data_IF_579264512372
#
_entry.id   IF_579264512372
#
_cell.length_a   1.000
_cell.length_b   1.000
_cell.length_c   1.000
_cell.angle_alpha   90.00
_cell.angle_beta   90.00
_cell.angle_gamma   90.00
#
_symmetry.space_group_name_H-M   'P 1'
#
loop_
_entity.id
_entity.type
_entity.pdbx_description
1 polymer ?
#
# COMPACT_ATOMS: atom_id res chain seq x y z
N UNK A 1 5.44 59.77 -61.51
CA UNK A 1 6.03 58.50 -60.86
C UNK A 1 5.28 57.64 -59.94
N UNK A 2 4.18 57.63 -60.33
CA UNK A 2 3.17 57.32 -58.90
C UNK A 2 2.41 55.79 -59.35
N UNK A 3 2.68 55.06 -60.04
CA UNK A 3 1.76 54.19 -60.70
C UNK A 3 2.50 52.39 -59.98
N UNK A 4 3.51 52.75 -59.38
CA UNK A 4 4.11 51.40 -58.12
C UNK A 4 3.59 51.17 -57.11
N UNK A 5 2.96 52.24 -56.47
CA UNK A 5 2.36 52.12 -55.10
C UNK A 5 0.76 51.60 -55.08
N UNK A 6 0.24 51.36 -56.04
CA UNK A 6 -1.20 50.60 -55.91
C UNK A 6 -1.42 48.77 -56.60
N UNK A 7 -0.38 48.71 -56.85
CA UNK A 7 -0.20 46.85 -57.09
C UNK A 7 0.39 46.02 -55.80
N UNK A 8 1.57 46.53 -55.20
CA UNK A 8 1.46 46.06 -53.74
C UNK A 8 0.19 45.59 -53.15
N UNK A 9 -0.24 47.10 -52.97
CA UNK A 9 -1.62 46.65 -52.05
C UNK A 9 -2.62 45.66 -51.91
N UNK A 10 -2.70 45.79 -53.92
CA UNK A 10 -3.57 44.76 -53.97
C UNK A 10 -3.25 42.85 -54.00
N UNK A 11 -1.72 42.88 -54.03
CA UNK A 11 -1.20 41.41 -53.78
C UNK A 11 -1.00 41.59 -51.97
N UNK A 12 -0.74 42.18 -51.08
CA UNK A 12 -1.08 42.10 -49.94
C UNK A 12 -2.62 41.49 -49.25
N UNK A 13 -3.71 41.40 -50.05
CA UNK A 13 -4.85 41.42 -49.64
C UNK A 13 -5.10 40.07 -50.07
N UNK A 14 -4.67 39.28 -51.07
CA UNK A 14 -5.04 38.23 -51.63
C UNK A 14 -4.23 37.55 -50.64
N UNK A 15 -2.86 37.55 -50.41
CA UNK A 15 -1.86 36.88 -49.70
C UNK A 15 -2.92 36.84 -48.22
N UNK A 16 -3.05 37.80 -47.87
CA UNK A 16 -4.04 37.77 -46.31
C UNK A 16 -5.11 36.99 -46.30
N UNK A 17 -6.35 37.13 -47.56
CA UNK A 17 -7.09 35.89 -47.82
C UNK A 17 -6.79 34.69 -47.44
N UNK A 18 -5.95 34.63 -48.60
CA UNK A 18 -5.42 32.86 -48.56
C UNK A 18 -5.11 32.40 -47.32
N UNK A 19 -4.03 33.34 -46.52
CA UNK A 19 -3.70 32.69 -45.51
C UNK A 19 -4.82 31.81 -44.01
N UNK A 20 -5.91 33.32 -44.07
CA UNK A 20 -6.81 32.60 -43.71
C UNK A 20 -7.77 31.47 -44.21
N UNK A 21 -7.95 31.57 -45.14
CA UNK A 21 -8.45 30.00 -45.50
C UNK A 21 -7.85 29.01 -45.35
N UNK A 22 -5.83 28.85 -45.50
CA UNK A 22 -5.30 27.60 -45.29
C UNK A 22 -5.63 27.31 -43.66
N UNK A 23 -5.52 28.43 -42.95
CA UNK A 23 -5.49 28.23 -41.72
C UNK A 23 -6.84 27.61 -40.89
N UNK A 24 -8.29 27.86 -41.83
CA UNK A 24 -9.47 27.25 -41.62
C UNK A 24 -9.36 25.69 -42.13
N UNK A 25 -9.03 25.37 -43.10
CA UNK A 25 -8.75 24.23 -43.69
C UNK A 25 -8.05 23.35 -42.57
N UNK A 26 -6.54 24.07 -42.01
CA UNK A 26 -5.80 22.90 -41.63
C UNK A 26 -6.53 22.53 -39.78
N UNK A 27 -7.52 24.01 -39.29
CA UNK A 27 -7.84 23.72 -38.10
C UNK A 27 -9.12 22.35 -38.42
N UNK A 28 -10.34 22.57 -39.57
CA UNK A 28 -11.06 21.77 -39.83
C UNK A 28 -10.05 20.32 -39.76
N UNK A 29 -9.39 20.14 -40.41
CA UNK A 29 -8.14 18.38 -40.49
C UNK A 29 -8.18 17.91 -39.30
N UNK A 30 -7.53 18.91 -38.63
CA UNK A 30 -6.85 18.74 -37.42
C UNK A 30 -8.00 18.53 -36.41
N UNK A 31 -9.71 18.96 -36.41
CA UNK A 31 -10.95 18.54 -35.39
C UNK A 31 -11.78 17.68 -36.20
N UNK A 32 -11.42 17.34 -37.61
CA UNK A 32 -11.89 16.20 -38.17
C UNK A 32 -12.29 14.73 -37.48
N UNK A 33 -11.15 14.15 -36.96
CA UNK A 33 -11.07 12.94 -36.25
C UNK A 33 -11.74 12.96 -34.89
N UNK A 34 -12.04 14.32 -33.95
CA UNK A 34 -12.04 14.34 -33.03
C UNK A 34 -13.96 14.18 -32.88
N UNK A 35 -14.17 15.24 -34.18
CA UNK A 35 -15.41 15.18 -34.49
C UNK A 35 -16.17 14.25 -35.07
N UNK A 36 -15.62 13.44 -35.66
CA UNK A 36 -16.26 11.86 -36.08
C UNK A 36 -16.23 10.94 -34.90
N UNK A 37 -15.21 11.28 -33.95
CA UNK A 37 -15.31 10.29 -32.63
C UNK A 37 -16.20 10.52 -31.89
N UNK A 38 -16.87 11.85 -31.96
CA UNK A 38 -17.67 12.35 -30.87
C UNK A 38 -18.86 11.97 -31.92
N UNK A 39 -19.30 11.99 -32.89
CA UNK A 39 -20.27 11.56 -33.73
C UNK A 39 -20.78 10.05 -33.64
N UNK A 40 -19.83 9.32 -33.56
CA UNK A 40 -19.61 7.94 -33.67
C UNK A 40 -20.10 6.98 -31.99
N UNK A 41 -19.70 8.32 -31.00
CA UNK A 41 -19.98 7.66 -29.54
C UNK A 41 -21.58 8.43 -29.22
N UNK A 42 -22.06 9.44 -29.78
CA UNK A 42 -23.34 9.82 -29.49
C UNK A 42 -24.44 8.75 -30.02
N UNK A 43 -24.01 8.68 -31.98
CA UNK A 43 -24.85 7.28 -32.03
C UNK A 43 -24.47 6.10 -31.19
N UNK A 44 -23.55 5.93 -30.61
CA UNK A 44 -23.46 4.85 -30.14
C UNK A 44 -24.19 4.52 -29.01
N UNK A 45 -24.20 5.39 -28.44
CA UNK A 45 -24.52 5.83 -26.69
C UNK A 45 -26.65 5.89 -26.94
N UNK A 46 -26.77 6.64 -28.08
CA UNK A 46 -28.17 6.03 -28.80
C UNK A 46 -28.66 4.97 -29.31
N UNK A 47 -28.08 4.06 -29.91
CA UNK A 47 -28.47 3.06 -29.99
C UNK A 47 -28.69 1.88 -28.09
N UNK A 48 -27.18 2.54 -27.51
CA UNK A 48 -27.56 1.54 -25.82
C UNK A 48 -28.01 2.30 -25.36
N UNK A 49 -28.76 3.36 -25.07
CA UNK A 49 -29.83 3.89 -24.43
C UNK A 49 -31.07 2.61 -23.73
N UNK A 50 -31.68 2.08 -24.79
CA UNK A 50 -32.73 0.80 -23.97
C UNK A 50 -32.13 0.16 -23.03
N UNK A 51 -30.41 -0.38 -23.39
CA UNK A 51 -29.83 -0.73 -22.79
C UNK A 51 -29.32 -0.34 -21.66
N UNK A 52 -28.93 1.13 -21.45
CA UNK A 52 -28.49 1.46 -20.40
C UNK A 52 -28.46 1.04 -19.17
N UNK A 53 -29.70 0.63 -18.54
CA UNK A 53 -30.17 0.36 -16.97
C UNK A 53 -29.65 -0.81 -16.39
N UNK A 54 -29.28 -1.68 -17.92
CA UNK A 54 -29.05 -3.09 -17.24
C UNK A 54 -27.30 -3.26 -18.00
N UNK A 55 -26.91 -2.48 -19.13
CA UNK A 55 -25.47 -2.31 -19.08
C UNK A 55 -24.57 -1.69 -18.27
N UNK A 56 -24.76 -0.48 -17.34
CA UNK A 56 -23.99 -0.20 -16.85
C UNK A 56 -24.06 -0.52 -15.26
N UNK A 57 -24.41 -1.41 -14.65
CA UNK A 57 -24.05 -1.89 -13.50
C UNK A 57 -23.14 -3.19 -13.64
N UNK A 58 -23.65 -3.53 -14.84
CA UNK A 58 -22.90 -4.88 -15.81
C UNK A 58 -20.82 -4.44 -15.93
N UNK A 59 -21.15 -3.14 -16.97
CA UNK A 59 -19.98 -2.72 -16.85
C UNK A 59 -19.05 -2.36 -15.91
N UNK A 60 -19.79 -1.57 -15.10
CA UNK A 60 -19.12 -1.07 -13.56
C UNK A 60 -18.54 -2.48 -12.69
N UNK A 61 -19.35 -3.51 -13.05
CA UNK A 61 -18.52 -4.59 -12.31
C UNK A 61 -17.76 -5.00 -13.14
N UNK A 62 -17.97 -5.58 -14.15
CA UNK A 62 -16.67 -5.89 -15.25
C UNK A 62 -15.01 -4.79 -15.44
N UNK A 63 -15.66 -3.78 -14.85
CA UNK A 63 -14.19 -2.58 -14.92
C UNK A 63 -13.47 -2.12 -13.40
N UNK A 64 -14.20 -2.44 -12.39
CA UNK A 64 -14.39 -2.04 -11.34
C UNK A 64 -13.87 -2.98 -10.32
N UNK A 65 -14.18 -4.31 -10.51
CA UNK A 65 -13.85 -5.38 -9.49
C UNK A 65 -12.46 -5.87 -10.19
N UNK A 66 -11.78 -6.02 -12.00
CA UNK A 66 -10.25 -5.86 -11.31
C UNK A 66 -9.41 -4.89 -11.35
N UNK A 67 -9.94 -3.44 -11.54
CA UNK A 67 -9.38 -1.90 -11.12
C UNK A 67 -9.16 -2.27 -9.63
N UNK A 68 -10.23 -2.69 -8.44
CA UNK A 68 -9.88 -3.08 -7.30
C UNK A 68 -8.45 -4.03 -7.15
N UNK A 69 -9.29 -5.10 -7.38
CA UNK A 69 -8.46 -6.50 -7.18
C UNK A 69 -6.56 -6.18 -7.48
N UNK A 70 -6.50 -5.13 -8.92
CA UNK A 70 -5.15 -4.80 -9.46
C UNK A 70 -4.70 -4.04 -8.59
N UNK A 71 -5.30 -2.64 -7.72
CA UNK A 71 -4.96 -1.67 -6.69
C UNK A 71 -4.97 -2.63 -5.64
N UNK A 72 -5.62 -3.59 -5.05
CA UNK A 72 -5.37 -4.55 -3.90
C UNK A 72 -3.87 -5.43 -3.69
N UNK A 73 -4.38 -5.43 -5.03
CA UNK A 73 -2.66 -6.51 -5.08
C UNK A 73 -1.40 -5.55 -4.92
N UNK A 74 -1.40 -4.75 -6.12
CA UNK A 74 -0.11 -3.64 -6.17
C UNK A 74 0.14 -2.97 -4.47
N UNK A 75 -0.90 -2.86 -3.20
CA UNK A 75 -0.65 -2.37 -2.28
C UNK A 75 -0.22 -2.99 -1.57
N UNK A 76 -0.52 -4.36 -1.46
CA UNK A 76 0.29 -5.57 -0.91
C UNK A 76 1.75 -5.84 -1.65
N UNK A 77 1.64 -5.91 -2.85
CA UNK A 77 3.43 -5.76 -2.94
C UNK A 77 4.25 -4.27 -2.36
N UNK A 78 3.00 -3.19 -2.55
CA UNK A 78 4.28 -2.24 -2.14
C UNK A 78 4.36 -2.56 -0.17
N UNK A 79 3.50 -2.67 -0.05
CA UNK A 79 3.33 -3.01 1.57
C UNK A 79 4.56 -4.52 1.83
N UNK A 80 4.46 -5.51 0.93
CA UNK A 80 5.63 -6.34 1.05
C UNK A 80 6.92 -6.10 0.96
N UNK A 81 7.03 -4.98 -0.35
CA UNK A 81 8.34 -4.21 -0.46
C UNK A 81 8.70 -3.60 0.81
N UNK A 82 7.88 -2.73 1.36
CA UNK A 82 8.14 -1.69 2.20
C UNK A 82 8.06 -2.29 3.70
N UNK A 83 7.72 -3.45 4.03
CA UNK A 83 8.41 -3.70 5.70
C UNK A 83 8.92 -3.65 5.75
N UNK A 84 9.97 -3.02 7.14
CA UNK A 84 11.35 -3.13 6.65
C UNK A 84 12.03 -4.08 7.44
N UNK A 85 12.69 -4.91 6.18
CA UNK A 85 13.78 -5.59 6.35
C UNK A 85 14.67 -5.42 7.57
N UNK A 86 14.76 -6.64 8.59
CA UNK A 86 15.93 -6.55 9.49
C UNK A 86 17.38 -6.92 8.55
N UNK A 87 18.32 -5.36 8.84
CA UNK A 87 19.60 -5.66 8.16
C UNK A 87 20.09 -6.56 8.93
N UNK A 88 21.22 -7.10 8.28
CA UNK A 88 22.70 -8.01 9.25
C UNK A 88 23.70 -7.01 8.28
N UNK A 89 24.28 -6.99 9.13
CA UNK A 89 25.90 -5.83 9.14
C UNK A 89 26.91 -7.42 9.19
N UNK A 90 27.53 -8.04 8.31
CA UNK A 90 28.72 -8.84 9.20
C UNK A 90 30.06 -7.77 10.16
N UNK A 91 29.96 -8.30 11.06
CA UNK A 91 30.97 -7.81 12.20
C UNK A 91 32.47 -8.70 11.37
N UNK A 92 33.23 -8.28 11.13
CA UNK A 92 34.69 -8.41 10.76
C UNK A 92 34.80 -8.85 12.62
N UNK A 93 35.72 -9.55 13.05
CA UNK A 93 37.06 -9.48 14.20
C UNK A 93 38.47 -8.84 14.06
N UNK A 94 39.35 -8.18 14.93
CA UNK A 94 40.92 -7.68 14.70
C UNK A 94 41.20 -8.04 16.02
N UNK A 95 42.76 -8.84 15.46
CA UNK A 95 43.46 -9.05 16.91
C UNK A 95 44.87 -8.30 16.97
N UNK A 96 46.09 -8.66 17.73
CA UNK A 96 47.22 -8.30 17.73
C UNK A 96 48.15 -7.44 18.52
N UNK A 97 46.97 -6.61 19.10
CA UNK A 97 48.09 -5.19 19.55
C UNK A 97 47.91 -5.43 21.28
N UNK A 98 47.48 -6.68 21.75
CA UNK A 98 46.93 -6.62 23.42
C UNK A 98 46.13 -5.72 23.95
N UNK A 99 45.36 -5.37 23.29
CA UNK A 99 43.88 -5.14 23.52
C UNK A 99 42.54 -6.16 23.50
N UNK A 100 41.72 -6.21 24.05
CA UNK A 100 40.95 -7.48 23.77
C UNK A 100 39.83 -7.22 22.52
N UNK A 101 39.94 -8.21 21.56
CA UNK A 101 39.08 -8.68 20.56
C UNK A 101 38.33 -7.58 19.79
N UNK A 102 38.82 -6.70 19.30
CA UNK A 102 37.95 -5.70 18.55
C UNK A 102 37.71 -5.42 17.39
N UNK A 103 36.84 -5.08 16.31
CA UNK A 103 36.39 -5.95 15.55
C UNK A 103 36.67 -6.14 13.62
N UNK A 104 37.18 -6.62 13.15
CA UNK A 104 37.39 -6.65 11.41
C UNK A 104 37.69 -8.31 11.08
N UNK A 105 37.21 -9.48 10.81
CA UNK A 105 36.59 -11.23 10.49
C UNK A 105 37.47 -12.56 11.39
N UNK A 106 37.43 -13.63 10.54
CA UNK A 106 37.01 -14.83 11.11
C UNK A 106 37.50 -15.75 11.55
N UNK A 107 36.91 -16.77 12.54
CA UNK A 107 37.93 -17.42 13.06
C UNK A 107 37.92 -19.45 13.46
N UNK A 108 38.42 -19.90 13.71
CA UNK A 108 38.78 -21.35 14.13
C UNK A 108 37.60 -22.65 14.69
N UNK A 109 38.04 -23.70 14.77
CA UNK A 109 36.72 -24.40 15.73
C UNK A 109 36.99 -25.16 16.98
N UNK A 110 35.88 -24.93 17.67
CA UNK A 110 36.13 -25.05 19.14
C UNK A 110 36.12 -26.62 19.67
N UNK A 111 35.81 -26.67 21.22
CA UNK A 111 35.80 -28.08 21.57
C UNK A 111 34.35 -28.14 22.25
N UNK A 112 33.88 -28.92 22.19
CA UNK A 112 32.08 -29.25 22.41
C UNK A 112 32.02 -29.78 23.59
N UNK A 113 33.04 -29.76 24.99
CA UNK A 113 32.70 -29.64 26.09
C UNK A 113 32.66 -28.77 27.24
N UNK A 114 32.90 -27.87 26.65
CA UNK A 114 33.48 -26.44 27.50
C UNK A 114 32.09 -25.15 27.74
N UNK A 115 32.01 -24.63 28.56
CA UNK A 115 31.13 -23.58 29.06
C UNK A 115 31.72 -22.52 28.80
N UNK A 116 31.28 -21.48 27.83
CA UNK A 116 32.49 -20.25 27.75
C UNK A 116 31.50 -19.21 27.97
N UNK A 117 32.02 -18.16 28.62
CA UNK A 117 31.49 -16.55 29.10
C UNK A 117 31.86 -15.67 28.15
N UNK A 118 31.03 -15.29 27.22
CA UNK A 118 31.25 -14.13 25.92
C UNK A 118 30.53 -12.83 26.80
N UNK A 119 31.11 -12.08 27.01
CA UNK A 119 30.91 -10.67 26.95
C UNK A 119 30.88 -9.73 25.62
N UNK A 120 29.34 -9.44 25.04
CA UNK A 120 29.35 -8.59 24.25
C UNK A 120 29.39 -7.14 24.29
N UNK A 121 30.14 -6.01 24.53
CA UNK A 121 30.20 -5.08 24.41
C UNK A 121 29.67 -3.77 23.32
N UNK A 122 28.94 -3.03 23.16
CA UNK A 122 28.31 -2.24 21.58
C UNK A 122 28.46 -0.85 22.16
N UNK A 123 29.31 -0.65 21.82
CA UNK A 123 29.23 1.29 21.90
C UNK A 123 28.87 1.68 20.13
N UNK A 124 27.65 3.34 20.45
CA UNK A 124 27.67 3.27 19.34
C UNK A 124 27.76 4.56 19.70
N UNK A 125 29.06 5.25 18.49
CA UNK A 125 29.30 6.18 18.72
C UNK A 125 28.57 7.02 17.30
N UNK A 126 28.38 8.90 17.40
CA UNK A 126 28.31 9.26 16.47
C UNK A 126 29.26 10.01 15.52
N UNK A 127 29.34 10.69 14.79
CA UNK A 127 30.24 11.28 13.82
C UNK A 127 31.39 12.40 14.46
N UNK A 128 30.58 12.65 15.93
CA UNK A 128 30.84 13.75 16.95
C UNK A 128 31.80 13.14 17.61
N UNK A 129 31.79 11.40 17.66
CA UNK A 129 32.89 11.10 18.83
C UNK A 129 31.53 11.11 20.33
N UNK A 130 30.83 11.08 19.81
CA UNK A 130 29.39 11.21 21.05
C UNK A 130 28.92 10.01 21.45
N UNK A 131 29.21 9.17 22.46
CA UNK A 131 28.70 8.02 22.71
C UNK A 131 27.13 7.60 22.62
N UNK A 132 26.21 7.55 22.51
CA UNK A 132 24.89 7.62 22.40
C UNK A 132 24.57 6.63 23.23
N UNK A 133 25.02 4.74 23.04
CA UNK A 133 24.44 4.45 24.03
C UNK A 133 26.22 3.06 24.30
N UNK A 134 26.22 2.86 25.22
CA UNK A 134 27.18 1.66 25.68
C UNK A 134 26.37 0.67 26.09
N UNK A 135 26.44 -0.44 25.84
CA UNK A 135 25.20 -1.77 26.12
C UNK A 135 26.50 -2.85 26.53
N UNK A 136 27.16 -3.53 27.32
CA UNK A 136 27.69 -4.78 27.81
C UNK A 136 26.30 -6.04 28.35
N UNK A 137 26.61 -6.95 27.68
CA UNK A 137 25.74 -8.31 27.87
C UNK A 137 26.61 -9.27 27.83
N UNK A 138 26.38 -10.52 29.16
CA UNK A 138 26.93 -11.22 29.43
C UNK A 138 26.50 -12.16 28.54
N UNK A 139 27.14 -13.87 27.68
CA UNK A 139 26.35 -14.46 27.44
C UNK A 139 27.08 -15.68 27.30
N UNK A 140 26.68 -16.78 27.83
CA UNK A 140 26.75 -18.21 28.25
C UNK A 140 26.37 -19.03 26.74
N UNK A 141 27.89 -19.65 26.28
CA UNK A 141 28.08 -20.64 25.14
C UNK A 141 27.60 -21.82 25.68
N UNK A 142 26.89 -22.68 25.55
CA UNK A 142 26.94 -23.84 26.32
C UNK A 142 27.08 -24.88 24.64
N UNK A 143 28.21 -26.06 25.20
CA UNK A 143 28.00 -26.96 24.01
C UNK A 143 27.29 -27.69 23.52
N UNK A 144 27.52 -27.98 22.53
CA UNK A 144 25.84 -28.33 21.81
C UNK A 144 25.82 -29.96 22.62
N UNK A 145 24.01 -29.83 22.75
CA UNK A 145 23.99 -31.09 22.62
C UNK A 145 23.86 -31.85 22.09
N UNK A 146 24.76 -32.63 21.89
CA UNK A 146 24.81 -34.01 21.18
C UNK A 146 23.76 -35.29 21.71
N UNK A 147 23.31 -35.69 20.41
CA UNK A 147 21.90 -36.55 20.15
C UNK A 147 23.23 -38.18 19.57
N UNK A 148 22.79 -38.82 20.27
CA UNK A 148 23.58 -39.83 20.26
C UNK A 148 24.25 -40.41 19.05
N UNK A 149 23.32 -39.80 17.82
CA UNK A 149 23.53 -40.64 16.69
C UNK A 149 23.77 -39.59 15.76
N UNK A 150 24.50 -38.25 16.25
CA UNK A 150 24.92 -36.79 15.27
C UNK A 150 26.24 -36.73 15.00
N UNK A 151 27.23 -36.12 14.19
CA UNK A 151 28.22 -35.90 14.34
C UNK A 151 27.85 -34.47 14.73
N UNK A 152 29.27 -34.36 15.92
CA UNK A 152 29.22 -33.36 16.20
C UNK A 152 29.63 -31.64 15.92
N UNK A 153 28.02 -30.83 15.90
CA UNK A 153 28.81 -29.63 15.28
C UNK A 153 30.47 -28.94 15.49
N UNK A 154 30.92 -28.37 14.65
CA UNK A 154 31.99 -27.73 15.24
C UNK A 154 32.03 -26.14 15.73
N UNK A 155 31.00 -25.75 15.30
CA UNK A 155 30.33 -24.21 14.94
C UNK A 155 29.34 -24.54 15.90
N UNK A 156 29.09 -22.79 16.96
CA UNK A 156 27.81 -22.62 17.14
C UNK A 156 28.03 -21.05 17.27
N UNK A 157 26.35 -21.31 16.85
CA UNK A 157 26.01 -19.69 16.56
C UNK A 157 25.46 -19.00 17.86
N UNK A 158 25.60 -18.34 18.61
CA UNK A 158 25.14 -17.47 19.43
C UNK A 158 24.48 -16.06 19.11
N UNK A 159 23.26 -16.01 19.95
CA UNK A 159 22.86 -14.71 19.36
C UNK A 159 23.05 -13.44 20.94
N UNK A 160 23.56 -12.55 21.26
CA UNK A 160 23.35 -12.05 22.18
C UNK A 160 22.18 -10.73 22.07
N UNK A 161 21.25 -10.87 23.15
CA UNK A 161 20.11 -9.50 22.48
C UNK A 161 21.29 -8.13 23.63
N UNK A 162 21.47 -7.23 22.23
CA UNK A 162 22.14 -6.02 22.99
C UNK A 162 20.94 -4.83 23.53
N UNK A 163 19.98 -4.51 22.28
CA UNK A 163 19.49 -3.52 22.57
C UNK A 163 17.95 -4.04 22.57
N UNK A 164 17.49 -3.73 23.43
CA UNK A 164 15.53 -4.00 22.68
C UNK A 164 14.86 -2.94 22.54
N UNK A 165 15.55 -1.80 22.27
CA UNK A 165 14.76 -0.74 21.03
C UNK A 165 16.10 0.20 21.10
N UNK A 166 16.15 0.46 20.13
CA UNK A 166 16.92 2.24 19.56
C UNK A 166 16.52 2.91 18.86
N UNK A 167 16.19 3.95 19.41
CA UNK A 167 15.86 4.73 18.13
C UNK A 167 17.11 5.42 17.75
N UNK A 168 17.41 5.31 16.74
CA UNK A 168 18.61 6.43 16.15
C UNK A 168 18.25 7.69 15.95
N UNK A 169 18.93 9.02 16.61
CA UNK A 169 18.91 10.05 16.24
C UNK A 169 19.32 10.88 15.28
N UNK A 170 20.14 9.77 14.64
CA UNK A 170 20.95 10.20 13.33
C UNK A 170 20.62 9.34 12.37
N UNK A 171 20.98 10.24 11.21
CA UNK A 171 21.15 8.61 9.72
C UNK A 171 22.09 7.94 9.70
N UNK A 172 23.33 8.41 10.44
CA UNK A 172 24.42 7.79 10.42
C UNK A 172 25.05 7.47 11.59
N UNK A 173 25.25 5.91 11.95
CA UNK A 173 25.92 5.44 13.18
C UNK A 173 26.47 4.11 13.00
N UNK A 174 27.68 4.50 13.74
CA UNK A 174 28.67 3.56 13.51
C UNK A 174 28.41 2.82 14.87
N UNK A 175 28.32 1.42 14.84
CA UNK A 175 28.51 0.63 15.88
C UNK A 175 29.82 -0.40 15.96
N UNK A 176 30.41 0.35 17.41
CA UNK A 176 32.03 -0.44 17.95
C UNK A 176 31.34 -1.33 19.01
N UNK A 177 31.75 -3.14 18.75
CA UNK A 177 31.49 -4.13 18.79
C UNK A 177 32.98 -4.69 19.33
N UNK A 178 32.82 -5.23 20.58
CA UNK A 178 34.09 -5.54 21.81
C UNK A 178 33.27 -6.66 22.32
N UNK A 179 34.47 -8.37 21.61
CA UNK A 179 34.15 -9.30 22.10
C UNK A 179 34.86 -9.15 22.95
N UNK A 180 35.08 -9.39 24.28
CA UNK A 180 35.72 -10.17 25.51
C UNK A 180 35.25 -10.30 26.86
N UNK A 181 36.27 -10.28 27.67
CA UNK A 181 36.14 -10.40 29.02
C UNK A 181 36.71 -9.38 29.61
N UNK A 182 36.05 -8.36 30.30
CA UNK A 182 36.25 -7.24 30.93
C UNK A 182 37.58 -7.47 31.19
N UNK A 183 38.43 -8.78 31.92
CA UNK A 183 39.14 -8.79 32.65
C UNK A 183 40.72 -9.19 31.46
N UNK A 184 40.38 -8.76 30.33
CA UNK A 184 41.00 -9.14 29.13
C UNK A 184 41.44 -10.63 28.76
N UNK A 185 40.82 -11.24 29.22
CA UNK A 185 41.19 -12.80 29.92
C UNK A 185 42.36 -13.18 30.97
N UNK A 186 42.97 -11.66 31.58
CA UNK A 186 44.05 -12.19 32.35
C UNK A 186 43.62 -12.76 33.53
N UNK A 187 42.46 -13.16 34.14
CA UNK A 187 42.24 -14.00 35.35
C UNK A 187 41.69 -15.73 34.97
N UNK A 188 42.03 -15.92 34.38
CA UNK A 188 42.31 -17.27 33.64
C UNK A 188 43.32 -18.53 33.92
N UNK A 189 44.75 -17.56 34.67
CA UNK A 189 45.74 -18.00 35.26
C UNK A 189 46.45 -17.72 34.19
N UNK A 190 47.92 -18.51 34.22
CA UNK A 190 49.15 -18.67 33.59
C UNK A 190 48.83 -18.47 31.81
N UNK A 191 48.07 -18.06 31.15
CA UNK A 191 47.88 -18.37 29.60
C UNK A 191 47.12 -19.72 29.17
N UNK A 192 46.57 -20.35 30.40
CA UNK A 192 46.07 -21.77 30.40
C UNK A 192 44.86 -21.87 29.69
N UNK A 193 43.89 -20.41 30.07
CA UNK A 193 42.65 -20.32 29.23
C UNK A 193 42.50 -20.27 28.37
N UNK A 194 41.60 -21.81 27.46
CA UNK A 194 40.98 -21.82 26.24
C UNK A 194 40.51 -20.65 26.02
N UNK A 195 40.85 -20.09 25.00
CA UNK A 195 40.49 -18.92 24.45
C UNK A 195 39.13 -19.37 23.75
N UNK A 196 38.18 -18.33 23.47
CA UNK A 196 36.87 -18.31 22.49
C UNK A 196 37.70 -18.36 21.23
N UNK A 197 37.96 -18.96 20.19
CA UNK A 197 37.80 -18.83 18.82
C UNK A 197 36.05 -18.08 18.11
N UNK A 198 35.96 -17.15 17.60
CA UNK A 198 34.40 -16.27 17.23
C UNK A 198 34.89 -16.60 15.91
N UNK A 199 33.72 -17.79 15.27
CA UNK A 199 34.34 -17.71 13.66
C UNK A 199 33.50 -16.69 12.55
N UNK A 200 32.45 -16.43 13.16
CA UNK A 200 32.12 -15.19 12.46
C UNK A 200 30.96 -13.96 13.77
N UNK A 201 31.23 -12.99 13.52
CA UNK A 201 30.07 -12.05 14.45
C UNK A 201 29.60 -11.27 13.15
N UNK A 202 28.26 -10.87 13.62
CA UNK A 202 27.15 -9.69 12.86
C UNK A 202 26.74 -9.26 13.68
N UNK A 203 25.99 -8.02 13.21
CA UNK A 203 25.34 -6.97 14.32
C UNK A 203 24.11 -7.18 12.97
N UNK A 204 22.92 -7.50 13.98
CA UNK A 204 21.52 -7.83 13.20
C UNK A 204 20.63 -6.71 13.83
N UNK A 205 20.13 -5.61 13.16
CA UNK A 205 19.08 -4.79 13.43
C UNK A 205 17.60 -5.61 13.08
N UNK A 206 16.97 -5.56 14.13
CA UNK A 206 15.78 -6.11 13.20
C UNK A 206 14.41 -5.07 13.81
N UNK A 207 13.84 -4.56 12.78
CA UNK A 207 12.62 -3.62 13.03
C UNK A 207 11.59 -4.53 13.90
N UNK A 208 11.12 -4.12 14.91
CA UNK A 208 10.16 -3.98 15.63
C UNK A 208 9.36 -3.37 15.67
N UNK A 209 8.14 -3.49 14.62
CA UNK A 209 7.03 -2.85 14.46
C UNK A 209 6.02 -2.83 15.35
N UNK A 210 5.50 -2.01 16.36
CA UNK A 210 4.89 -1.63 17.22
C UNK A 210 3.40 -1.86 16.59
N UNK A 211 2.36 -1.87 17.76
CA UNK A 211 0.80 -1.56 16.87
C UNK A 211 0.43 -2.52 15.86
N UNK A 212 -0.67 -2.02 15.24
CA UNK A 212 -0.88 -3.16 14.43
C UNK A 212 -0.52 -3.15 12.95
N UNK A 213 0.81 -2.10 12.99
CA UNK A 213 1.87 -2.29 11.72
C UNK A 213 2.45 -3.80 12.06
N UNK A 214 2.86 -4.01 13.65
CA UNK A 214 3.50 -5.35 13.83
C UNK A 214 3.24 -6.63 13.76
N UNK A 215 1.38 -5.95 14.09
CA UNK A 215 0.47 -7.59 13.96
C UNK A 215 0.05 -7.87 12.26
N UNK A 216 0.43 -6.49 11.20
CA UNK A 216 0.26 -7.09 9.99
C UNK A 216 1.74 -7.70 9.55
N UNK A 217 2.73 -7.16 9.92
CA UNK A 217 4.19 -7.56 9.37
C UNK A 217 4.41 -9.31 9.66
N UNK A 218 3.85 -9.56 11.12
CA UNK A 218 4.44 -10.84 11.89
C UNK A 218 2.96 -12.25 11.32
N UNK A 219 1.56 -11.10 10.99
CA UNK A 219 1.03 -12.37 9.88
C UNK A 219 0.18 -12.09 8.64
N UNK A 220 0.87 -11.85 7.93
CA UNK A 220 0.57 -11.10 6.38
C UNK A 220 -0.40 -12.24 5.76
N UNK A 221 -0.47 -13.07 6.10
CA UNK A 221 -1.74 -14.30 4.83
C UNK A 221 -2.73 -14.34 5.92
N UNK A 222 -2.59 -13.70 7.33
CA UNK A 222 -4.24 -13.70 7.84
C UNK A 222 -4.36 -12.22 7.44
N UNK A 223 -4.02 -11.12 7.11
CA UNK A 223 -4.68 -10.09 6.43
C UNK A 223 -5.34 -10.33 5.10
N UNK A 224 -4.41 -10.63 4.16
CA UNK A 224 -4.46 -11.03 3.34
C UNK A 224 -6.01 -11.61 3.33
N UNK A 225 -6.06 -12.49 3.91
CA UNK A 225 -7.40 -13.98 3.82
C UNK A 225 -8.09 -12.73 4.38
N UNK A 226 -8.26 -11.93 5.47
CA UNK A 226 -9.48 -11.14 5.71
C UNK A 226 -9.60 -10.27 4.95
N UNK A 227 -8.77 -9.42 4.23
CA UNK A 227 -8.74 -8.66 3.19
C UNK A 227 -9.92 -9.08 1.90
N UNK A 228 -9.51 -10.18 1.28
CA UNK A 228 -10.12 -10.84 0.49
C UNK A 228 -11.44 -10.94 1.27
N UNK A 229 -12.06 -12.11 2.27
CA UNK A 229 -12.97 -12.03 2.49
C UNK A 229 -14.18 -10.89 2.77
N UNK A 230 -13.61 -9.99 3.18
CA UNK A 230 -14.43 -8.52 3.30
C UNK A 230 -14.65 -8.10 1.82
N UNK A 231 -13.80 -8.56 0.95
CA UNK A 231 -13.78 -7.62 -0.46
C UNK A 231 -14.92 -8.91 -1.28
N UNK A 232 -15.01 -10.58 -1.04
CA UNK A 232 -15.82 -10.81 -1.62
C UNK A 232 -17.30 -10.27 -1.08
N UNK A 233 -17.69 -10.15 0.63
CA UNK A 233 -18.58 -9.60 0.95
C UNK A 233 -18.95 -8.39 0.01
N UNK A 234 -18.30 -7.75 0.25
CA UNK A 234 -18.37 -5.91 -0.54
C UNK A 234 -19.08 -6.27 -1.89
N UNK A 235 -18.43 -7.01 -2.75
CA UNK A 235 -18.77 -7.56 -4.12
C UNK A 235 -20.25 -7.96 -4.53
N UNK A 236 -20.01 -8.69 -3.30
CA UNK A 236 -21.47 -9.95 -3.44
C UNK A 236 -22.99 -9.02 -2.83
N UNK A 237 -22.80 -8.13 -1.92
CA UNK A 237 -23.73 -7.30 -1.61
C UNK A 237 -24.21 -6.06 -2.79
N UNK A 238 -22.65 -5.48 -3.22
CA UNK A 238 -23.14 -4.92 -4.80
C UNK A 238 -23.66 -5.46 -5.97
N UNK A 239 -22.90 -7.23 -6.17
CA UNK A 239 -24.02 -7.37 -6.98
C UNK A 239 -25.05 -8.31 -7.29
N UNK A 240 -25.49 -8.72 -5.79
CA UNK A 240 -26.88 -8.84 -5.35
C UNK A 240 -27.38 -7.30 -5.53
N UNK A 241 -27.53 -6.13 -5.12
CA UNK A 241 -27.65 -4.77 -4.92
C UNK A 241 -28.28 -4.63 -6.49
N UNK A 242 -27.19 -4.91 -7.60
CA UNK A 242 -27.40 -4.23 -8.91
C UNK A 242 -28.34 -6.17 -9.87
N UNK A 243 -28.20 -7.09 -9.51
CA UNK A 243 -28.93 -8.24 -9.91
C UNK A 243 -30.24 -8.08 -9.01
N UNK A 244 -31.07 -7.65 -8.09
CA UNK A 244 -32.04 -7.82 -6.92
C UNK A 244 -33.36 -7.03 -7.99
N UNK A 245 -32.47 -5.86 -8.39
CA UNK A 245 -33.88 -5.08 -9.31
C UNK A 245 -34.11 -5.63 -10.62
N UNK A 246 -33.30 -6.51 -11.19
CA UNK A 246 -33.88 -6.93 -12.29
C UNK A 246 -34.47 -8.23 -12.82
N UNK A 247 -34.52 -9.32 -10.86
CA UNK A 247 -35.36 -10.49 -11.11
C UNK A 247 -36.33 -10.03 -10.32
N UNK A 248 -36.54 -8.67 -10.27
CA UNK A 248 -37.84 -8.32 -9.50
C UNK A 248 -39.25 -7.75 -10.50
N UNK A 249 -38.46 -7.37 -11.72
CA UNK A 249 -39.13 -6.66 -12.43
C UNK A 249 -39.78 -7.39 -13.44
N UNK A 250 -39.81 -8.64 -13.24
CA UNK A 250 -40.42 -9.49 -14.21
C UNK A 250 -41.61 -10.43 -13.74
N UNK A 251 -42.65 -9.59 -13.80
CA UNK A 251 -44.14 -10.53 -13.92
C UNK A 251 -45.21 -8.91 -14.19
N UNK A 252 -45.33 -8.42 -15.48
CA UNK A 252 -46.69 -8.43 -15.93
C UNK A 252 -47.34 -9.60 -15.92
N UNK A 253 -48.63 -9.16 -15.09
CA UNK A 253 -49.13 -10.71 -14.77
C UNK A 253 -49.78 -10.49 -15.76
N UNK A 254 -50.02 -11.52 -16.72
CA UNK A 254 -50.99 -11.61 -17.93
C UNK A 254 -52.56 -11.73 -16.95
N UNK A 255 -53.17 -10.70 -17.15
CA UNK A 255 -55.12 -11.22 -16.79
C UNK A 255 -54.79 -11.74 -18.07
N UNK A 256 -54.99 -12.97 -18.42
CA UNK A 256 -55.88 -13.89 -19.07
C UNK A 256 -57.39 -13.96 -18.11
N UNK A 257 -57.88 -12.81 -18.77
CA UNK A 257 -59.01 -12.48 -19.11
C UNK A 257 -60.02 -13.10 -20.74
N UNK A 258 -59.64 -14.07 -20.63
CA UNK A 258 -60.72 -14.29 -21.60
C UNK A 258 -62.01 -14.80 -21.43
N UNK A 259 -63.08 -14.72 -22.35
CA UNK A 259 -65.05 -15.06 -21.84
C UNK A 259 -65.39 -13.76 -21.40
N UNK A 260 -65.63 -12.53 -22.16
CA UNK A 260 -67.44 -12.86 -21.85
C UNK A 260 -67.43 -12.08 -23.69
N UNK A 261 -68.12 -13.41 -24.40
CA UNK A 261 -68.97 -13.47 -25.93
C UNK A 261 -69.86 -12.02 -25.64
N UNK A 262 -70.42 -11.54 -26.81
CA UNK A 262 -71.56 -10.89 -27.26
C UNK A 262 -71.99 -9.62 -27.22
N UNK A 263 -72.04 -8.76 -27.53
CA UNK A 263 -73.40 -8.45 -28.58
C UNK A 263 -72.83 -7.74 -29.64
N UNK A 264 -72.95 -7.79 -30.71
CA UNK A 264 -72.62 -6.98 -32.16
C UNK A 264 -73.65 -6.15 -32.14
N UNK A 265 -74.16 -4.42 -31.77
CA UNK A 265 -74.99 -3.63 -32.17
C UNK A 265 -74.48 -2.36 -32.97
N UNK A 266 -74.46 -2.58 -33.83
CA UNK A 266 -74.43 -1.11 -34.90
C UNK A 266 -75.10 -0.10 -34.65
N UNK A 267 -74.80 1.10 -35.28
CA UNK A 267 -75.56 2.24 -35.50
C UNK A 267 -74.80 3.20 -34.52
N UNK A 268 -73.66 3.65 -35.39
CA UNK A 268 -74.05 5.06 -35.98
C UNK A 268 -73.41 6.72 -35.04
N UNK A 269 -73.76 7.50 -35.58
CA UNK A 269 -73.82 8.88 -35.20
C UNK A 269 -72.44 9.75 -34.81
N UNK A 270 -71.80 10.38 -35.32
CA UNK A 270 -71.26 11.92 -35.21
C UNK A 270 -70.07 12.42 -34.23
N UNK A 271 -68.85 12.48 -34.49
CA UNK A 271 -68.43 13.96 -34.42
C UNK A 271 -69.20 15.02 -34.18
N UNK A 272 -68.91 15.94 -32.82
CA UNK A 272 -67.80 16.94 -32.87
C UNK A 272 -67.25 17.27 -31.40
N UNK A 273 -66.03 17.82 -32.00
CA UNK A 273 -65.13 19.02 -31.09
C UNK A 273 -65.22 19.50 -29.85
N UNK A 274 -64.20 19.48 -29.52
CA UNK A 274 -63.90 21.03 -28.30
C UNK A 274 -63.61 20.15 -27.23
N UNK A 275 -61.96 20.71 -26.28
CA UNK A 275 -61.47 21.61 -25.72
C UNK A 275 -61.24 21.79 -24.11
N UNK A 276 -60.42 21.35 -23.86
CA UNK A 276 -60.54 22.11 -21.95
C UNK A 276 -58.84 21.51 -21.52
N UNK A 277 -57.92 21.64 -21.84
CA UNK A 277 -57.41 22.76 -20.69
C UNK A 277 -57.17 22.06 -19.12
N UNK A 278 -56.52 21.47 -18.35
CA UNK A 278 -55.99 21.57 -17.35
C UNK A 278 -54.96 21.01 -16.89
N UNK A 279 -53.73 21.25 -16.89
CA UNK A 279 -53.01 21.72 -15.76
C UNK A 279 -53.53 20.75 -14.76
N UNK A 280 -52.42 19.95 -14.20
CA UNK A 280 -51.96 19.59 -12.82
C UNK A 280 -50.58 19.18 -12.78
N UNK A 281 -49.98 20.25 -11.92
CA UNK A 281 -49.02 20.56 -11.60
C UNK A 281 -48.78 19.31 -10.33
N UNK A 282 -48.09 18.47 -10.00
CA UNK A 282 -48.09 17.58 -9.24
C UNK A 282 -46.20 17.66 -8.87
N UNK A 283 -45.66 19.15 -7.91
CA UNK A 283 -44.49 18.95 -7.14
C UNK A 283 -44.56 18.06 -6.21
N UNK A 284 -43.51 17.43 -5.76
CA UNK A 284 -43.42 16.70 -4.90
C UNK A 284 -42.07 16.61 -4.44
N UNK A 285 -42.14 17.66 -3.43
CA UNK A 285 -41.46 17.42 -1.75
C UNK A 285 -39.51 17.18 -2.17
N UNK A 286 -39.03 18.05 -2.03
CA UNK A 286 -37.44 18.52 -1.33
C UNK A 286 -37.64 17.72 -0.07
N UNK A 287 -36.88 16.33 0.54
CA UNK A 287 -36.57 15.98 1.82
C UNK A 287 -35.01 16.73 2.06
N UNK A 288 -34.70 17.43 3.06
CA UNK A 288 -34.14 17.89 3.62
C UNK A 288 -33.47 17.61 4.70
N UNK A 289 -32.41 16.52 5.33
CA UNK A 289 -32.50 16.21 6.42
C UNK A 289 -30.26 16.41 6.94
N UNK A 290 -30.34 17.54 7.79
CA UNK A 290 -30.03 17.20 8.86
C UNK A 290 -28.86 16.17 9.30
N UNK A 291 -27.53 17.42 9.42
CA UNK A 291 -27.34 18.27 10.49
C UNK A 291 -26.65 17.10 11.53
N UNK A 292 -25.52 17.13 11.93
CA UNK A 292 -25.19 16.68 13.58
C UNK A 292 -24.80 15.10 13.51
N UNK A 293 -23.14 15.28 13.71
CA UNK A 293 -22.57 15.16 14.87
C UNK A 293 -20.55 15.39 14.63
N UNK A 294 -19.74 16.20 14.83
CA UNK A 294 -19.26 16.43 15.80
C UNK A 294 -19.12 15.29 17.29
N UNK A 295 -18.21 14.72 16.91
CA UNK A 295 -16.97 14.49 18.24
C UNK A 295 -15.68 14.71 18.10
N UNK A 296 -15.32 15.91 18.93
CA UNK A 296 -13.63 15.90 19.28
C UNK A 296 -14.30 14.94 20.71
N UNK A 297 -12.70 14.22 20.37
CA UNK A 297 -12.91 13.72 21.64
C UNK A 297 -11.19 13.82 22.06
N UNK A 298 -10.83 15.05 22.55
CA UNK A 298 -10.01 15.53 23.39
C UNK A 298 -9.90 14.12 24.52
N UNK A 299 -8.38 13.62 25.22
CA UNK A 299 -8.32 13.28 26.49
C UNK A 299 -7.12 12.16 26.30
N UNK A 300 -5.99 11.71 26.61
CA UNK A 300 -5.58 12.16 27.54
C UNK A 300 -3.56 11.90 27.17
N UNK A 301 -2.91 13.03 27.36
CA UNK A 301 -1.53 12.23 27.40
C UNK A 301 -1.10 11.74 29.12
N UNK A 302 -0.44 10.97 29.71
CA UNK A 302 -0.01 10.74 30.63
C UNK A 302 1.52 11.41 31.05
N UNK A 303 1.54 12.24 31.65
CA UNK A 303 2.79 13.07 32.63
C UNK A 303 3.13 11.85 32.89
N UNK A 304 4.54 11.15 32.14
CA UNK A 304 5.55 10.84 33.36
C UNK A 304 6.26 11.55 33.30
N UNK A 305 6.50 11.07 34.96
CA UNK A 305 6.93 12.26 35.73
C UNK A 305 9.17 11.63 35.62
N UNK A 306 9.68 12.51 35.68
CA UNK A 306 11.24 12.40 35.76
C UNK A 306 11.76 11.45 36.77
N UNK A 307 12.00 10.49 36.74
CA UNK A 307 12.23 9.23 37.64
C UNK A 307 14.33 10.16 38.32
N UNK A 308 13.95 11.09 39.36
CA UNK A 308 15.48 11.36 39.74
C UNK A 308 16.23 9.89 40.57
N UNK A 309 17.36 10.32 40.43
CA UNK A 309 18.15 9.15 41.38
C UNK A 309 19.00 7.90 40.64
N UNK A 310 20.48 7.98 40.90
CA UNK A 310 21.32 8.26 42.02
C UNK A 310 22.99 7.36 41.59
N UNK A 311 24.11 8.49 41.60
CA UNK A 311 25.23 8.12 41.43
C UNK A 311 25.84 6.73 41.85
#
# INVERSE_FOLDING_TARGET
MDNEHISTAQENSFVAAQEDHANQVLENVLYAPLRLFLVLTTNLVSYLRPFAAQIIPVLICIFLIPLILLLSFFSGLIVWKSVAVGWESPLHLQFGDGSPPYALSTLPPLVPQQRYDVSVHLSIPTTSNNTLSSVRRPAIVFPPRTSFFRRKPSTISVTVPMVSSFLPGSSTIIAFVEVGRGDQWKSLGNGEGREISVISASVKGSVVHHGIRGLVSRFPLTFALISATLFLVILSVILAGCILPTMFRRAPRDESSPDTRGIPTDIGIKTPSSSSSDIDEKSFVRRRGKQSRSLSRKSASPLILPLSTRH
#
